data_IF_424316522872
#
_entry.id   IF_424316522872
#
_cell.length_a   1.000
_cell.length_b   1.000
_cell.length_c   1.000
_cell.angle_alpha   90.00
_cell.angle_beta   90.00
_cell.angle_gamma   90.00
#
_symmetry.space_group_name_H-M   'P 1'
#
loop_
_entity.id
_entity.type
_entity.pdbx_description
1 polymer ?
#
# COMPACT_ATOMS: atom_id res chain seq x y z
N UNK A 1 1.53 6.06 -17.08
CA UNK A 1 1.57 5.82 -18.81
C UNK A 1 3.26 5.36 -18.95
N UNK A 2 3.73 4.49 -19.11
CA UNK A 2 4.97 3.68 -19.72
C UNK A 2 5.50 4.09 -20.68
N UNK A 3 6.61 4.78 -20.88
CA UNK A 3 7.25 5.39 -22.15
C UNK A 3 8.81 4.46 -22.32
N UNK A 4 8.89 3.79 -23.02
CA UNK A 4 9.70 2.77 -22.95
C UNK A 4 10.83 3.37 -24.30
N UNK A 5 12.48 3.85 -24.37
CA UNK A 5 12.98 4.46 -25.35
C UNK A 5 13.77 3.72 -24.97
N UNK A 6 14.46 3.42 -26.68
CA UNK A 6 15.60 2.66 -27.40
C UNK A 6 16.55 3.48 -27.39
N UNK A 7 17.44 2.76 -26.63
CA UNK A 7 18.76 3.62 -25.74
C UNK A 7 20.23 2.27 -26.32
N UNK A 8 20.80 2.70 -27.29
CA UNK A 8 22.11 1.66 -28.47
C UNK A 8 23.35 2.86 -28.28
N UNK A 9 24.15 3.14 -28.09
CA UNK A 9 25.45 3.56 -28.51
C UNK A 9 25.91 2.74 -29.22
N UNK A 10 25.80 2.88 -30.68
CA UNK A 10 27.07 2.39 -31.37
C UNK A 10 27.97 3.77 -32.35
N UNK A 11 29.07 4.40 -31.54
CA UNK A 11 29.82 5.40 -32.08
C UNK A 11 29.92 5.37 -33.34
N UNK A 12 29.73 4.14 -34.18
CA UNK A 12 30.19 4.44 -35.86
C UNK A 12 29.00 4.21 -36.84
N UNK A 13 27.70 3.77 -36.04
CA UNK A 13 26.27 3.37 -37.33
C UNK A 13 25.66 4.66 -36.92
N UNK A 14 25.49 5.22 -36.06
CA UNK A 14 24.06 6.88 -36.01
C UNK A 14 22.42 6.11 -36.21
N UNK A 15 22.50 5.13 -35.70
CA UNK A 15 20.77 4.40 -36.23
C UNK A 15 20.70 3.19 -35.12
N UNK A 16 19.83 3.61 -34.38
CA UNK A 16 19.33 2.56 -33.39
C UNK A 16 17.77 1.50 -34.16
N UNK A 17 18.32 0.54 -33.91
CA UNK A 17 16.90 -0.59 -34.23
C UNK A 17 16.28 -1.11 -32.96
N UNK A 18 15.13 -1.60 -33.32
CA UNK A 18 14.16 -2.23 -32.34
C UNK A 18 14.03 -3.71 -32.83
N UNK A 19 15.20 -4.27 -31.58
CA UNK A 19 15.14 -5.90 -31.71
C UNK A 19 13.90 -6.29 -30.21
N UNK A 20 12.67 -6.83 -31.03
CA UNK A 20 11.71 -8.19 -30.46
C UNK A 20 12.59 -9.22 -29.46
N UNK A 21 11.67 -9.18 -28.47
CA UNK A 21 12.65 -9.81 -27.30
C UNK A 21 11.06 -11.28 -27.53
N UNK A 22 11.67 -12.30 -27.72
CA UNK A 22 10.41 -13.30 -27.95
C UNK A 22 10.07 -13.47 -26.43
N UNK A 23 8.62 -14.20 -26.31
CA UNK A 23 7.99 -14.36 -24.82
C UNK A 23 8.71 -16.28 -24.63
N UNK A 24 9.22 -16.11 -23.45
CA UNK A 24 9.90 -17.44 -23.28
C UNK A 24 8.90 -17.25 -21.85
N UNK A 25 7.19 -17.82 -22.13
CA UNK A 25 6.45 -18.69 -20.96
C UNK A 25 7.50 -18.96 -19.29
N UNK A 26 7.64 -18.37 -18.52
CA UNK A 26 8.34 -18.59 -17.29
C UNK A 26 6.52 -18.66 -16.49
N UNK A 27 6.40 -19.73 -16.19
CA UNK A 27 5.86 -20.46 -14.99
C UNK A 27 5.91 -20.43 -14.02
N UNK A 28 4.89 -19.14 -13.59
CA UNK A 28 5.11 -18.75 -11.67
C UNK A 28 4.00 -17.77 -11.92
N UNK A 29 3.01 -18.57 -10.69
CA UNK A 29 1.69 -17.77 -10.69
C UNK A 29 2.15 -16.61 -10.35
N UNK A 30 1.51 -15.45 -11.06
CA UNK A 30 1.55 -13.95 -10.96
C UNK A 30 0.04 -13.52 -9.76
N UNK A 31 1.18 -12.97 -8.61
CA UNK A 31 0.28 -12.30 -7.69
C UNK A 31 -0.45 -11.80 -8.16
N UNK A 32 -2.03 -11.98 -7.49
CA UNK A 32 -3.54 -11.31 -8.12
C UNK A 32 -3.50 -9.61 -8.09
N UNK A 33 -3.53 -9.35 -9.32
CA UNK A 33 -3.75 -7.60 -9.24
C UNK A 33 -4.13 -7.01 -7.94
N UNK A 34 -2.95 -7.00 -6.99
CA UNK A 34 -3.39 -5.84 -6.13
C UNK A 34 -4.47 -4.54 -5.82
N UNK A 35 -5.32 -4.91 -5.77
CA UNK A 35 -6.74 -3.75 -6.20
C UNK A 35 -7.29 -3.32 -4.76
N UNK A 36 -6.88 -1.74 -4.53
CA UNK A 36 -8.02 -1.11 -3.18
C UNK A 36 -9.03 -1.14 -3.57
N UNK A 37 -9.85 -1.80 -2.36
CA UNK A 37 -11.28 -2.11 -2.53
C UNK A 37 -12.09 -0.50 -2.78
N UNK A 38 -12.81 -0.39 -3.60
CA UNK A 38 -13.61 0.73 -4.25
C UNK A 38 -14.20 1.40 -3.03
N UNK A 39 -15.42 0.66 -2.16
CA UNK A 39 -16.12 0.70 -1.00
C UNK A 39 -14.76 1.14 0.03
N UNK A 40 -15.41 1.40 1.13
CA UNK A 40 -14.89 1.67 2.59
C UNK A 40 -15.20 0.60 3.06
N UNK A 41 -15.18 0.72 4.77
CA UNK A 41 -15.52 -0.66 5.39
C UNK A 41 -13.78 -1.26 5.62
N UNK A 42 -14.25 -2.50 6.32
CA UNK A 42 -13.34 -3.44 6.85
C UNK A 42 -12.66 -3.86 6.19
N UNK A 43 -13.40 -4.42 4.69
CA UNK A 43 -12.16 -4.63 3.41
C UNK A 43 -10.92 -3.75 3.13
N UNK A 44 -11.49 -2.39 2.79
CA UNK A 44 -9.92 -1.35 2.80
C UNK A 44 -9.61 -1.26 3.92
N UNK A 45 -9.47 -1.55 4.98
CA UNK A 45 -8.81 -1.14 6.35
C UNK A 45 -7.90 -2.50 6.34
N UNK A 46 -8.36 -4.07 6.18
CA UNK A 46 -7.86 -5.26 6.40
C UNK A 46 -6.65 -5.11 4.74
N UNK A 47 -6.93 -4.42 3.80
CA UNK A 47 -6.49 -4.22 2.58
C UNK A 47 -5.11 -3.51 2.90
N UNK A 48 -5.58 -2.27 3.54
CA UNK A 48 -4.32 -1.33 3.50
C UNK A 48 -3.42 -1.93 4.90
N UNK A 49 -3.58 -2.34 5.96
CA UNK A 49 -3.11 -2.83 6.79
C UNK A 49 -1.69 -3.96 6.79
N UNK A 50 -2.50 -4.93 5.74
CA UNK A 50 -1.76 -6.06 4.75
C UNK A 50 -0.58 -5.14 3.89
N UNK A 51 -1.17 -4.42 2.95
CA UNK A 51 -0.09 -3.78 2.62
C UNK A 51 0.88 -3.06 3.16
N UNK A 52 0.85 -2.09 4.13
CA UNK A 52 1.49 -1.84 5.17
C UNK A 52 2.60 -2.50 5.94
N UNK A 53 2.13 -3.83 6.10
CA UNK A 53 2.94 -5.03 6.69
C UNK A 53 2.21 -4.63 8.71
N UNK A 54 1.09 -3.87 8.54
CA UNK A 54 0.82 -3.51 10.04
C UNK A 54 -0.71 -4.71 10.48
N UNK A 55 -0.03 -5.27 12.02
CA UNK A 55 -0.61 -6.45 12.07
C UNK A 55 -2.24 -6.10 12.79
N UNK A 56 -3.30 -6.36 12.54
CA UNK A 56 -4.21 -6.41 12.93
C UNK A 56 -4.84 -7.47 14.30
N UNK A 57 -5.60 -7.40 15.54
CA UNK A 57 -6.27 -7.80 16.23
C UNK A 57 -7.87 -7.86 15.57
N UNK A 58 -8.19 -8.82 15.72
CA UNK A 58 -9.86 -9.06 15.01
C UNK A 58 -10.73 -9.67 16.41
N UNK A 59 -12.08 -8.36 17.04
CA UNK A 59 -12.43 -9.40 17.99
C UNK A 59 -12.22 -9.33 19.40
N UNK A 60 -11.18 -8.16 19.42
CA UNK A 60 -10.19 -8.17 20.77
C UNK A 60 -11.42 -6.99 21.39
N UNK A 61 -11.62 -7.55 22.54
CA UNK A 61 -12.57 -6.95 23.96
C UNK A 61 -11.55 -6.43 24.71
N UNK A 62 -11.71 -4.92 24.57
CA UNK A 62 -11.26 -3.45 24.89
C UNK A 62 -11.58 -3.25 26.41
N UNK A 63 -11.16 -3.71 27.77
CA UNK A 63 -11.65 -3.71 29.05
C UNK A 63 -11.62 -1.96 29.13
N UNK A 64 -12.42 -0.87 29.42
CA UNK A 64 -12.51 0.27 29.73
C UNK A 64 -13.11 0.20 31.11
N UNK A 65 -12.27 1.30 31.81
CA UNK A 65 -11.80 1.54 33.13
C UNK A 65 -11.41 1.28 33.95
N UNK A 66 -11.05 1.83 35.09
CA UNK A 66 -9.57 2.08 35.67
C UNK A 66 -9.97 0.98 37.01
N UNK A 67 -8.66 0.88 37.62
CA UNK A 67 -9.06 -0.64 38.78
C UNK A 67 -10.14 0.00 39.51
N UNK A 68 -10.20 1.40 40.12
CA UNK A 68 -11.14 2.26 41.19
C UNK A 68 -12.47 2.88 40.26
N UNK A 69 -13.15 2.19 39.28
CA UNK A 69 -14.04 2.75 38.62
C UNK A 69 -15.13 1.36 39.13
N UNK A 70 -16.94 2.05 39.17
CA UNK A 70 -17.72 1.40 40.04
C UNK A 70 -18.32 0.49 39.00
N UNK A 71 -17.93 0.49 37.26
CA UNK A 71 -18.47 -0.81 36.59
C UNK A 71 -17.30 -0.79 35.45
N UNK A 72 -17.30 -1.64 34.76
CA UNK A 72 -16.02 -1.63 33.84
C UNK A 72 -16.87 -2.15 32.36
N UNK A 73 -16.26 -1.17 31.48
CA UNK A 73 -16.79 -1.93 30.07
C UNK A 73 -16.31 -2.53 29.59
N UNK A 74 -16.80 -3.36 28.30
CA UNK A 74 -16.12 -3.78 27.77
C UNK A 74 -16.77 -4.13 26.13
N UNK A 75 -15.82 -3.45 25.42
CA UNK A 75 -16.11 -2.92 23.98
C UNK A 75 -15.23 -4.15 23.12
N UNK A 76 -16.18 -4.64 22.47
CA UNK A 76 -15.29 -5.64 21.45
C UNK A 76 -15.37 -4.91 19.93
N UNK A 77 -13.67 -4.42 19.72
CA UNK A 77 -13.70 -4.03 18.51
C UNK A 77 -13.65 -4.91 17.07
N UNK A 78 -13.98 -4.39 15.97
CA UNK A 78 -14.31 -5.11 15.31
C UNK A 78 -12.62 -5.50 14.76
N UNK A 79 -12.24 -4.28 14.31
CA UNK A 79 -10.03 -4.23 14.26
C UNK A 79 -10.04 -3.30 15.33
N UNK A 80 -8.73 -3.94 15.74
CA UNK A 80 -7.49 -3.21 16.54
C UNK A 80 -6.46 -3.32 15.81
N UNK A 81 -5.72 -2.36 15.34
CA UNK A 81 -4.21 -2.16 14.93
C UNK A 81 -3.33 -1.20 15.81
N UNK A 82 -1.98 -1.26 15.62
CA UNK A 82 -0.89 -0.15 16.26
C UNK A 82 -0.28 0.21 15.28
N UNK A 83 0.00 1.50 15.00
CA UNK A 83 0.73 2.24 14.18
C UNK A 83 1.52 3.77 14.92
N UNK A 84 2.53 3.33 14.82
CA UNK A 84 3.65 4.25 15.52
C UNK A 84 3.51 4.71 17.29
N UNK A 85 3.84 3.41 17.90
CA UNK A 85 3.50 3.28 19.07
C UNK A 85 1.65 3.91 19.66
N UNK A 86 1.19 3.89 18.87
CA UNK A 86 -0.53 4.55 18.49
C UNK A 86 -1.34 3.16 18.56
N UNK A 87 -2.41 3.11 19.67
CA UNK A 87 -3.40 2.22 19.58
C UNK A 87 -4.79 2.79 18.46
N UNK A 88 -5.18 2.58 17.38
CA UNK A 88 -6.63 2.45 16.61
C UNK A 88 -7.18 1.13 16.89
N UNK A 89 -8.56 1.91 17.53
CA UNK A 89 -9.77 0.99 16.93
C UNK A 89 -10.13 1.35 15.78
N UNK A 90 -11.04 0.64 14.54
CA UNK A 90 -11.50 0.97 13.79
C UNK A 90 -12.74 1.06 13.82
N UNK A 91 -13.37 2.01 13.63
CA UNK A 91 -15.38 2.63 13.38
C UNK A 91 -15.84 2.84 11.81
N UNK A 92 -16.38 1.68 12.16
CA UNK A 92 -17.02 1.31 10.42
C UNK A 92 -18.50 2.42 10.58
N UNK A 93 -18.58 3.50 11.18
CA UNK A 93 -19.68 4.26 11.50
C UNK A 93 -20.89 3.38 12.23
N UNK A 94 -20.53 2.39 12.84
CA UNK A 94 -21.52 2.22 13.61
C UNK A 94 -21.56 2.61 15.26
N UNK A 95 -20.12 2.93 15.66
CA UNK A 95 -19.75 2.87 17.03
C UNK A 95 -20.36 4.42 17.76
N UNK A 96 -20.98 4.44 18.77
CA UNK A 96 -21.87 5.67 19.14
C UNK A 96 -20.81 6.65 19.40
N UNK A 97 -21.17 7.65 19.56
CA UNK A 97 -20.74 8.94 20.28
C UNK A 97 -20.02 8.93 21.32
N UNK A 98 -20.86 8.32 22.34
CA UNK A 98 -20.62 7.93 23.92
C UNK A 98 -18.93 6.84 23.73
N UNK A 99 -19.28 5.88 23.25
CA UNK A 99 -18.46 4.74 23.31
C UNK A 99 -17.12 5.47 22.41
N UNK A 100 -16.97 6.45 21.50
CA UNK A 100 -15.67 7.02 20.87
C UNK A 100 -15.06 7.77 21.95
N UNK A 101 -15.95 8.46 22.93
CA UNK A 101 -14.98 9.49 23.84
C UNK A 101 -14.47 8.59 25.31
N UNK A 102 -15.22 7.36 25.48
CA UNK A 102 -14.24 7.00 26.24
C UNK A 102 -13.35 5.93 25.59
N UNK A 103 -13.38 5.78 24.78
CA UNK A 103 -12.09 4.97 24.06
C UNK A 103 -10.63 5.98 23.87
N UNK A 104 -11.17 7.38 23.39
CA UNK A 104 -10.27 8.19 23.64
C UNK A 104 -9.53 8.58 25.06
N UNK A 105 -10.61 8.78 25.82
CA UNK A 105 -10.01 9.07 27.17
C UNK A 105 -8.98 7.47 27.28
N UNK A 106 -9.09 6.27 27.04
CA UNK A 106 -8.49 5.27 27.90
C UNK A 106 -7.55 5.13 27.27
N UNK A 107 -7.00 6.07 26.18
CA UNK A 107 -5.72 6.11 25.29
C UNK A 107 -5.98 5.73 24.01
N UNK A 108 -7.08 5.13 23.45
CA UNK A 108 -7.13 4.57 21.86
C UNK A 108 -7.36 5.97 20.69
N UNK A 109 -7.06 6.21 20.09
CA UNK A 109 -7.96 6.33 18.86
C UNK A 109 -8.60 6.11 18.09
N UNK A 110 -9.78 6.39 17.59
CA UNK A 110 -10.67 6.15 16.62
C UNK A 110 -10.22 6.37 15.22
N UNK A 111 -10.25 4.89 14.31
CA UNK A 111 -9.66 5.39 12.67
C UNK A 111 -11.12 5.09 12.17
N UNK A 112 -11.87 6.14 11.41
CA UNK A 112 -13.19 6.07 10.59
C UNK A 112 -12.82 5.30 9.73
N UNK A 113 -13.82 4.31 9.01
CA UNK A 113 -13.50 3.71 7.83
C UNK A 113 -14.90 3.69 7.53
N UNK A 114 -15.74 4.03 7.71
CA UNK A 114 -17.35 3.92 7.41
C UNK A 114 -17.51 3.72 5.82
N UNK A 115 -18.43 3.03 5.14
CA UNK A 115 -18.64 2.68 3.83
C UNK A 115 -18.65 3.87 2.85
N UNK A 116 -19.15 5.09 3.81
CA UNK A 116 -19.71 5.91 2.66
C UNK A 116 -18.11 6.47 2.06
N UNK A 117 -17.04 6.49 2.92
CA UNK A 117 -15.60 7.03 2.74
C UNK A 117 -15.17 5.66 1.45
N UNK A 118 -14.50 6.08 0.36
CA UNK A 118 -13.56 5.56 -0.20
C UNK A 118 -12.80 4.78 0.02
N UNK A 119 -12.45 3.78 -0.51
CA UNK A 119 -11.34 2.75 0.13
C UNK A 119 -9.92 3.30 -0.10
N UNK A 120 -9.44 4.03 -1.16
CA UNK A 120 -8.38 5.17 -1.43
C UNK A 120 -8.12 5.95 -0.60
N UNK A 121 -9.25 6.99 0.16
CA UNK A 121 -9.55 7.54 1.03
C UNK A 121 -8.59 6.93 2.20
N UNK A 122 -9.22 5.92 2.21
CA UNK A 122 -8.99 4.79 3.75
C UNK A 122 -7.44 4.70 3.97
N UNK A 123 -7.08 4.09 2.45
CA UNK A 123 -5.31 3.98 2.75
C UNK A 123 -4.40 5.10 2.76
N UNK A 124 -5.40 6.55 2.11
CA UNK A 124 -3.96 7.55 2.34
C UNK A 124 -3.78 7.45 3.52
N UNK A 125 -5.54 7.63 4.40
CA UNK A 125 -5.20 7.47 5.61
C UNK A 125 -4.52 6.91 6.77
N UNK A 126 -4.55 5.67 6.17
CA UNK A 126 -3.61 4.65 7.37
C UNK A 126 -2.23 4.80 6.35
N UNK A 127 -1.47 5.02 5.73
CA UNK A 127 -0.20 5.85 4.95
C UNK A 127 -0.02 6.68 5.74
N UNK A 128 -1.08 7.59 6.22
CA UNK A 128 -0.84 8.93 7.26
C UNK A 128 -0.42 8.54 8.67
N UNK A 129 -1.41 8.16 8.65
CA UNK A 129 -1.52 7.16 10.47
C UNK A 129 -0.15 6.78 10.21
N UNK A 130 0.40 5.47 9.58
CA UNK A 130 1.66 4.93 9.52
C UNK A 130 2.96 5.95 9.29
N UNK A 131 2.80 6.89 9.22
CA UNK A 131 4.41 8.12 8.33
C UNK A 131 4.73 7.30 7.25
N UNK A 132 4.04 6.74 6.52
CA UNK A 132 4.58 6.22 4.93
C UNK A 132 4.43 7.82 4.68
N UNK A 133 5.59 7.98 3.99
CA UNK A 133 5.57 9.02 3.08
C UNK A 133 5.16 8.92 1.24
N UNK A 134 4.34 9.55 0.77
CA UNK A 134 3.65 9.30 -0.55
C UNK A 134 5.30 10.17 -1.32
N UNK A 135 6.28 9.79 -2.23
CA UNK A 135 6.96 10.54 -3.13
C UNK A 135 5.85 10.36 -4.75
N UNK A 136 5.38 11.41 -5.25
CA UNK A 136 5.09 11.84 -6.21
C UNK A 136 6.46 12.05 -6.74
N UNK A 137 6.84 11.33 -7.90
CA UNK A 137 7.96 11.18 -8.53
C UNK A 137 7.83 11.47 -10.19
N UNK A 138 7.97 12.68 -10.74
CA UNK A 138 7.80 13.29 -12.43
C UNK A 138 8.69 11.67 -13.48
N UNK A 139 9.77 11.56 -12.76
CA UNK A 139 10.38 10.24 -13.59
C UNK A 139 11.35 9.85 -12.70
N UNK A 140 11.27 8.08 -12.32
CA UNK A 140 11.98 7.42 -11.70
C UNK A 140 12.86 6.42 -12.67
N UNK A 141 13.66 6.61 -12.90
CA UNK A 141 14.64 5.49 -13.33
C UNK A 141 15.01 4.02 -12.66
N UNK A 142 13.85 3.50 -13.30
CA UNK A 142 14.11 1.78 -12.81
C UNK A 142 15.56 0.76 -13.18
N UNK A 143 16.00 1.28 -14.34
CA UNK A 143 16.98 0.12 -15.22
C UNK A 143 17.47 1.20 -16.51
N UNK A 144 18.66 1.03 -16.40
CA UNK A 144 19.29 1.51 -18.17
C UNK A 144 20.41 2.42 -18.16
N UNK A 145 21.41 2.06 -16.19
CA UNK A 145 22.68 2.56 -16.36
C UNK A 145 23.71 2.36 -17.80
N UNK A 146 23.94 3.39 -17.95
CA UNK A 146 25.62 3.01 -19.50
C UNK A 146 25.48 1.69 -19.88
N UNK A 147 25.27 0.86 -20.35
CA UNK A 147 25.71 -0.78 -20.26
C UNK A 147 24.58 -2.08 -20.52
N UNK A 148 23.26 -1.05 -20.01
CA UNK A 148 22.14 -2.35 -20.46
C UNK A 148 21.67 -2.40 -21.58
N UNK A 149 21.39 -1.46 -22.57
CA UNK A 149 20.54 -1.36 -23.43
C UNK A 149 19.26 -0.61 -23.60
N UNK A 150 18.91 -0.22 -22.39
CA UNK A 150 17.39 0.17 -22.52
C UNK A 150 17.21 0.86 -21.24
N UNK A 151 16.47 2.22 -21.31
CA UNK A 151 16.16 2.94 -20.13
C UNK A 151 14.39 2.67 -19.59
N UNK A 152 14.58 2.48 -18.70
CA UNK A 152 12.74 2.55 -18.26
C UNK A 152 12.65 3.63 -17.56
N UNK A 153 11.88 4.42 -17.98
CA UNK A 153 11.47 5.45 -16.94
C UNK A 153 9.44 5.50 -16.28
N UNK A 154 9.55 5.48 -15.41
CA UNK A 154 8.11 5.62 -14.63
C UNK A 154 7.55 6.87 -14.17
N UNK A 155 6.97 6.94 -13.96
CA UNK A 155 6.00 8.21 -13.47
C UNK A 155 4.77 7.71 -12.39
N UNK A 156 4.47 8.12 -11.56
CA UNK A 156 3.73 8.12 -10.69
C UNK A 156 3.85 8.69 -9.15
N UNK A 157 2.62 7.77 -8.07
CA UNK A 157 3.40 7.87 -6.85
C UNK A 157 3.53 6.60 -5.98
N UNK A 158 5.33 6.49 -5.79
CA UNK A 158 5.60 5.43 -5.00
C UNK A 158 5.46 5.74 -3.20
N UNK A 159 5.84 4.40 -3.14
CA UNK A 159 6.13 4.14 -1.67
C UNK A 159 6.84 3.02 -1.60
N UNK A 160 7.76 3.75 -0.70
CA UNK A 160 8.77 2.68 0.12
C UNK A 160 8.27 2.19 1.80
N UNK A 161 8.18 1.38 1.41
CA UNK A 161 7.68 0.44 3.04
C UNK A 161 9.13 -0.49 3.34
N UNK A 162 9.30 -0.90 4.54
CA UNK A 162 10.19 -1.70 5.33
C UNK A 162 10.12 -2.75 5.35
N UNK A 163 11.02 -3.51 4.60
CA UNK A 163 10.85 -5.60 3.96
C UNK A 163 10.87 -6.14 5.49
N UNK A 164 10.57 -7.29 5.49
CA UNK A 164 11.09 -8.18 6.83
C UNK A 164 12.33 -7.59 7.29
N UNK A 165 12.47 -7.97 8.56
CA UNK A 165 13.64 -7.79 9.35
C UNK A 165 15.06 -8.66 8.35
N UNK A 166 15.78 -8.01 8.00
CA UNK A 166 16.64 -8.66 7.20
C UNK A 166 16.73 -8.70 5.51
N UNK A 167 15.55 -8.06 5.40
CA UNK A 167 15.25 -8.23 3.69
C UNK A 167 15.02 -6.80 3.04
N UNK A 168 15.53 -6.79 1.51
CA UNK A 168 15.34 -5.39 1.15
C UNK A 168 13.68 -4.69 1.15
N UNK A 169 13.72 -2.89 1.42
CA UNK A 169 12.85 -2.59 1.65
C UNK A 169 11.98 -2.96 0.33
N UNK A 170 10.62 -2.50 0.25
CA UNK A 170 9.61 -2.63 -0.53
C UNK A 170 9.16 -1.55 -1.74
N UNK A 171 9.14 -1.50 -2.73
CA UNK A 171 9.05 -0.70 -3.25
C UNK A 171 7.68 -0.66 -4.19
N UNK A 172 6.37 0.25 -3.92
CA UNK A 172 5.04 0.02 -4.08
C UNK A 172 5.21 1.22 -5.36
N UNK A 173 4.15 1.09 -6.08
CA UNK A 173 3.77 1.78 -7.26
C UNK A 173 2.17 2.38 -7.15
N UNK A 174 1.95 3.49 -6.72
CA UNK A 174 0.62 3.73 -6.98
C UNK A 174 -0.27 4.16 -8.05
N UNK A 175 -1.08 3.53 -8.64
CA UNK A 175 -1.80 4.09 -10.34
C UNK A 175 -3.17 4.09 -9.89
N UNK A 176 -3.90 4.53 -11.04
CA UNK A 176 -5.01 5.12 -10.68
C UNK A 176 -5.79 4.52 -11.55
N UNK A 177 -5.67 3.64 -12.92
CA UNK A 177 -6.16 2.87 -13.93
C UNK A 177 -5.41 1.32 -13.74
N UNK A 178 -6.12 0.64 -14.52
CA UNK A 178 -5.48 -0.92 -14.83
C UNK A 178 -4.61 0.05 -15.50
N UNK A 179 -3.39 -1.84 -15.20
CA UNK A 179 -2.36 -1.58 -16.30
C UNK A 179 -2.27 -2.68 -16.84
N UNK A 180 -1.77 -2.79 -18.25
CA UNK A 180 -0.92 -3.90 -18.63
C UNK A 180 -0.28 -5.08 -18.48
N UNK A 181 -1.16 -6.63 -18.08
CA UNK A 181 -0.44 -7.73 -17.60
C UNK A 181 1.24 -7.67 -18.14
N UNK A 182 1.71 -7.67 -19.03
CA UNK A 182 2.78 -7.57 -18.91
C UNK A 182 3.72 -6.45 -18.79
N UNK A 183 3.59 -5.65 -18.19
CA UNK A 183 4.00 -4.10 -17.52
C UNK A 183 3.90 -4.55 -15.76
N UNK A 184 3.39 -5.11 -15.28
CA UNK A 184 3.12 -6.02 -14.16
C UNK A 184 4.12 -6.51 -13.87
N UNK A 185 4.63 -7.17 -15.13
CA UNK A 185 6.05 -8.72 -15.06
C UNK A 185 6.73 -7.69 -15.15
N UNK A 186 7.03 -7.00 -15.98
CA UNK A 186 8.04 -6.52 -16.54
C UNK A 186 8.52 -5.97 -15.01
N UNK A 187 7.99 -4.50 -14.31
CA UNK A 187 7.96 -3.88 -12.98
C UNK A 187 8.56 -4.30 -12.23
N UNK A 188 7.72 -6.37 -11.70
CA UNK A 188 8.09 -6.79 -10.60
C UNK A 188 9.30 -7.69 -10.69
N UNK A 189 9.90 -8.00 -12.07
CA UNK A 189 11.26 -8.14 -11.98
C UNK A 189 12.03 -7.13 -11.96
N UNK A 190 11.65 -5.93 -11.87
CA UNK A 190 12.39 -4.75 -11.16
C UNK A 190 12.67 -4.40 -9.46
N UNK A 191 11.87 -5.58 -8.88
CA UNK A 191 11.41 -4.94 -7.61
C UNK A 191 10.56 -4.05 -7.21
N UNK A 192 9.40 -4.05 -8.24
CA UNK A 192 8.84 -3.17 -7.79
C UNK A 192 7.54 -3.76 -8.26
N UNK A 193 6.24 -3.19 -6.86
CA UNK A 193 4.90 -3.85 -6.67
C UNK A 193 3.84 -2.47 -7.04
N UNK A 194 2.95 -3.48 -8.21
CA UNK A 194 2.03 -2.26 -8.42
C UNK A 194 0.70 -2.60 -7.86
N UNK A 195 0.26 -1.54 -6.97
CA UNK A 195 -1.09 -1.65 -6.67
C UNK A 195 -1.90 -0.39 -7.63
N UNK A 196 -3.04 -0.76 -7.38
CA UNK A 196 -4.50 -0.26 -8.05
C UNK A 196 -5.24 0.02 -7.32
N UNK A 197 -5.24 1.56 -6.94
CA UNK A 197 -6.13 2.56 -6.54
C UNK A 197 -6.86 3.70 -6.74
#
# INVERSE_FOLDING_TARGET
GIRVLPYADDPKAMEGFLVGVGEEASAGEIPVALAVPKAGGLPAVDFGLALLGIPAKTGERLRLGGSADAFRLVVSSERLFEARGKKYVVDTGKMSPAIRSILRESGYAVFPAGKEVSGREILQRLMKTAGVATEERREYLLAGGGGAGYEVRITGAFLSLPGPPGGPGRKVVLVGRKIHSATRVLLGKMGVEIVEW
#
